data_IF_930390818766
#
_entry.id   IF_930390818766
#
_cell.length_a   1.000
_cell.length_b   1.000
_cell.length_c   1.000
_cell.angle_alpha   90.00
_cell.angle_beta   90.00
_cell.angle_gamma   90.00
#
_symmetry.space_group_name_H-M   'P 1'
#
loop_
_entity.id
_entity.type
_entity.pdbx_description
1 polymer ?
#
# COMPACT_ATOMS: atom_id res chain seq x y z
N UNK A 1 11.15 25.19 4.15
CA UNK A 1 10.45 24.39 3.22
C UNK A 1 11.41 23.50 1.90
N UNK A 2 11.45 21.99 1.86
CA UNK A 2 12.25 21.42 1.34
C UNK A 2 11.68 21.58 0.18
N UNK A 3 12.75 21.66 -1.03
CA UNK A 3 12.01 21.49 -2.37
C UNK A 3 12.71 19.76 -2.76
N UNK A 4 11.89 19.16 -2.76
CA UNK A 4 12.06 18.02 -3.78
C UNK A 4 11.40 17.55 -5.00
N UNK A 5 10.73 18.73 -5.73
CA UNK A 5 10.61 18.77 -7.16
C UNK A 5 11.74 18.01 -8.39
N UNK A 6 12.47 17.39 -8.03
CA UNK A 6 13.28 17.17 -8.89
C UNK A 6 13.89 15.35 -8.50
N UNK A 7 13.15 14.96 -7.43
CA UNK A 7 13.50 13.87 -6.70
C UNK A 7 12.87 12.78 -6.97
N UNK A 8 13.84 12.03 -7.63
CA UNK A 8 13.28 10.73 -8.77
C UNK A 8 12.92 9.36 -7.92
N UNK A 9 13.83 9.00 -7.00
CA UNK A 9 13.98 8.00 -5.98
C UNK A 9 13.78 8.57 -4.61
N UNK A 10 12.32 8.47 -3.70
CA UNK A 10 12.33 8.51 -2.19
C UNK A 10 12.29 7.31 -1.48
N UNK A 11 13.20 6.12 -2.17
CA UNK A 11 12.81 4.46 -1.53
C UNK A 11 14.15 4.51 -0.07
N UNK A 12 12.90 4.29 0.77
CA UNK A 12 13.61 4.34 1.89
C UNK A 12 14.15 5.51 3.02
N UNK A 13 13.27 6.76 2.56
CA UNK A 13 13.86 7.90 3.01
C UNK A 13 13.43 8.45 4.78
N UNK A 14 12.27 7.48 4.91
CA UNK A 14 11.91 7.39 6.58
C UNK A 14 12.10 6.34 7.17
N UNK A 15 12.64 4.96 6.05
CA UNK A 15 13.05 3.96 7.16
C UNK A 15 13.14 4.05 8.27
N UNK A 16 12.77 3.21 9.13
CA UNK A 16 13.26 3.12 10.50
C UNK A 16 13.33 4.47 11.30
N UNK A 17 12.49 5.21 10.81
CA UNK A 17 12.22 6.73 11.71
C UNK A 17 11.33 6.76 12.09
N UNK A 18 10.87 6.36 13.73
CA UNK A 18 9.78 5.86 14.37
C UNK A 18 8.88 6.59 15.18
N UNK A 19 9.80 8.08 15.17
CA UNK A 19 9.15 9.59 15.49
C UNK A 19 9.00 10.37 14.53
N UNK A 20 8.80 9.76 13.29
CA UNK A 20 8.71 10.83 12.01
C UNK A 20 7.60 11.18 11.74
N UNK A 21 6.75 11.97 12.04
CA UNK A 21 5.29 12.63 11.84
C UNK A 21 5.20 14.04 11.46
N UNK A 22 6.46 14.76 10.72
CA UNK A 22 6.34 15.48 10.42
C UNK A 22 5.37 16.38 8.96
N UNK A 23 4.90 17.24 9.33
CA UNK A 23 3.77 17.85 7.80
C UNK A 23 4.98 17.93 6.75
N UNK A 24 4.39 16.95 5.42
CA UNK A 24 5.23 16.58 3.86
C UNK A 24 3.91 16.95 3.28
N UNK A 25 2.57 17.09 3.27
CA UNK A 25 1.24 17.87 2.53
C UNK A 25 2.03 18.30 1.30
N UNK A 26 2.38 19.36 1.51
CA UNK A 26 3.38 20.63 0.25
C UNK A 26 4.50 19.69 -0.56
N UNK A 27 4.64 18.66 -0.54
CA UNK A 27 5.65 17.90 -1.41
C UNK A 27 5.42 17.66 -2.63
N UNK A 28 5.81 18.29 -3.76
CA UNK A 28 6.24 17.63 -4.76
C UNK A 28 6.09 16.37 -5.46
N UNK A 29 5.84 15.58 -5.56
CA UNK A 29 5.82 13.94 -5.64
C UNK A 29 5.96 13.73 -7.25
N UNK A 30 5.43 14.89 -8.22
CA UNK A 30 5.04 14.08 -9.74
C UNK A 30 6.15 14.03 -10.05
N UNK A 31 7.58 13.90 -9.90
CA UNK A 31 8.45 13.21 -10.47
C UNK A 31 9.42 12.13 -9.82
N UNK A 32 8.55 11.78 -8.81
CA UNK A 32 9.02 10.25 -7.92
C UNK A 32 8.19 9.23 -8.93
N UNK A 33 9.06 8.24 -9.12
CA UNK A 33 8.78 6.94 -9.78
C UNK A 33 9.13 6.08 -8.64
N UNK A 34 9.66 5.78 -7.51
CA UNK A 34 9.80 4.80 -6.60
C UNK A 34 9.77 5.57 -5.44
N UNK A 35 8.69 4.88 -4.44
CA UNK A 35 8.77 4.86 -3.06
C UNK A 35 9.06 3.60 -2.49
N UNK A 36 9.82 2.66 -2.47
CA UNK A 36 9.79 1.58 -1.84
C UNK A 36 9.85 1.75 -0.19
N UNK A 37 9.79 0.59 0.59
CA UNK A 37 10.02 1.05 2.14
C UNK A 37 10.40 2.64 2.33
N UNK A 38 9.28 3.95 2.16
CA UNK A 38 9.43 5.28 1.86
C UNK A 38 9.75 5.68 3.66
N UNK A 39 8.34 4.73 3.87
CA UNK A 39 7.87 5.06 5.58
C UNK A 39 7.90 3.40 6.61
N UNK A 40 8.64 2.77 6.01
CA UNK A 40 8.92 1.20 6.62
C UNK A 40 9.64 1.41 8.11
N UNK A 41 8.86 0.90 8.88
CA UNK A 41 8.84 1.25 10.50
C UNK A 41 8.94 2.63 11.10
N UNK A 42 8.12 3.62 10.10
CA UNK A 42 8.09 4.91 10.40
C UNK A 42 6.67 5.06 11.57
N UNK A 43 6.08 4.41 12.60
CA UNK A 43 5.45 3.91 13.63
C UNK A 43 4.32 5.14 14.26
N UNK A 44 5.14 6.19 14.47
CA UNK A 44 4.27 7.04 14.37
C UNK A 44 3.77 8.05 13.23
N UNK A 45 3.88 7.57 12.07
CA UNK A 45 3.94 8.72 10.89
C UNK A 45 2.34 8.53 10.52
N UNK A 46 1.65 9.73 10.56
CA UNK A 46 0.05 9.51 9.84
C UNK A 46 -0.43 11.36 9.58
N UNK A 47 0.68 11.29 8.90
CA UNK A 47 0.35 12.72 8.11
C UNK A 47 -0.56 12.24 6.74
N UNK A 48 -1.53 13.72 6.30
CA UNK A 48 -2.17 13.76 5.12
C UNK A 48 -1.33 13.77 4.36
N UNK A 49 -1.59 12.78 3.15
CA UNK A 49 -0.29 12.66 1.94
C UNK A 49 -1.20 12.26 0.85
N UNK A 50 -2.98 12.66 0.88
CA UNK A 50 -3.62 12.29 -0.03
C UNK A 50 -3.87 13.26 -1.65
N UNK A 51 -2.95 14.28 -1.49
CA UNK A 51 -2.62 15.37 -2.48
C UNK A 51 -1.40 14.69 -3.26
N UNK A 52 -0.32 14.11 -2.77
CA UNK A 52 0.42 13.86 -4.04
C UNK A 52 0.17 12.44 -4.99
N UNK A 53 1.16 13.61 -6.14
CA UNK A 53 0.93 13.10 -7.36
C UNK A 53 1.80 12.15 -7.64
N UNK A 54 1.07 10.60 -7.28
CA UNK A 54 1.79 9.23 -7.14
C UNK A 54 1.87 8.33 -8.47
N UNK A 55 1.49 9.44 -9.83
CA UNK A 55 0.84 8.72 -11.14
C UNK A 55 1.88 7.84 -11.73
N UNK A 56 3.35 8.43 -11.61
CA UNK A 56 4.64 8.25 -12.32
C UNK A 56 5.07 7.09 -11.43
N UNK A 57 4.55 6.70 -10.34
CA UNK A 57 5.25 5.96 -9.09
C UNK A 57 5.10 4.14 -9.73
N UNK A 58 6.17 3.50 -10.02
CA UNK A 58 5.90 2.62 -10.38
C UNK A 58 6.17 1.10 -9.07
N UNK A 59 6.76 1.55 -7.69
CA UNK A 59 7.25 0.69 -6.88
C UNK A 59 6.59 1.44 -5.70
N UNK A 60 5.95 0.54 -5.27
CA UNK A 60 5.16 1.22 -3.70
C UNK A 60 5.66 0.23 -2.65
N UNK A 61 6.61 -1.32 -2.66
CA UNK A 61 6.80 -1.95 -2.30
C UNK A 61 7.27 -1.53 -0.75
N UNK A 62 6.49 -2.42 0.18
CA UNK A 62 6.71 -2.42 1.74
C UNK A 62 6.80 -0.74 1.73
N UNK A 63 5.79 -0.26 1.41
CA UNK A 63 5.94 1.82 1.65
C UNK A 63 5.75 1.92 2.88
N UNK A 64 4.58 1.42 3.57
CA UNK A 64 3.70 1.81 4.53
C UNK A 64 4.06 0.28 5.74
N UNK A 65 4.93 -0.35 5.41
CA UNK A 65 5.26 -1.69 6.34
C UNK A 65 5.73 -1.28 7.84
N UNK A 66 4.67 -1.63 8.80
CA UNK A 66 5.19 -1.24 10.19
C UNK A 66 4.67 0.36 10.53
N UNK A 67 4.09 0.57 9.63
CA UNK A 67 3.55 2.19 10.01
C UNK A 67 2.48 2.05 10.93
N UNK A 68 2.37 1.62 12.27
CA UNK A 68 1.76 1.47 12.89
C UNK A 68 0.17 1.98 13.19
N UNK A 69 0.87 3.59 13.21
CA UNK A 69 0.15 4.70 13.57
C UNK A 69 -0.94 5.57 12.08
N UNK A 70 0.12 4.90 11.12
CA UNK A 70 -0.49 4.96 9.56
C UNK A 70 -1.89 4.94 9.33
N UNK A 71 -3.13 5.93 9.17
CA UNK A 71 -4.67 5.70 8.37
C UNK A 71 -4.93 6.82 7.90
N UNK A 72 -4.56 6.71 6.97
CA UNK A 72 -5.13 8.15 5.85
C UNK A 72 -5.93 7.58 4.73
N UNK A 73 -6.89 8.57 3.82
CA UNK A 73 -7.16 8.05 2.83
C UNK A 73 -6.55 7.95 1.70
N UNK A 74 -6.39 7.29 0.79
CA UNK A 74 -5.32 7.09 -0.39
C UNK A 74 -6.36 6.96 -1.21
N UNK A 75 -7.58 7.29 -1.65
CA UNK A 75 -8.28 7.41 -2.82
C UNK A 75 -8.19 7.87 -3.65
N UNK A 76 -7.64 9.59 -3.33
CA UNK A 76 -7.33 10.22 -4.68
C UNK A 76 -5.87 9.69 -5.42
N UNK A 77 -5.37 9.10 -5.20
CA UNK A 77 -4.18 8.34 -5.74
C UNK A 77 -4.14 7.69 -6.77
N UNK A 78 -3.38 7.81 -8.15
CA UNK A 78 -3.38 7.12 -9.41
C UNK A 78 -1.86 6.37 -9.45
N UNK A 79 -2.52 4.84 -8.48
CA UNK A 79 -1.39 3.84 -8.67
C UNK A 79 -1.32 3.00 -9.77
N UNK A 80 -1.80 3.52 -11.14
CA UNK A 80 -2.00 3.04 -12.51
C UNK A 80 -0.78 2.62 -12.99
N UNK A 81 0.46 3.30 -12.81
CA UNK A 81 1.56 3.25 -13.22
C UNK A 81 2.75 1.82 -11.94
N UNK A 82 1.66 1.67 -11.00
CA UNK A 82 1.99 0.60 -10.20
C UNK A 82 2.33 -0.81 -10.86
N UNK A 83 3.93 -1.18 -10.68
CA UNK A 83 3.93 -2.54 -11.18
C UNK A 83 3.77 -3.84 -9.93
N UNK A 84 4.45 -2.95 -8.42
CA UNK A 84 4.13 -3.53 -7.54
C UNK A 84 3.63 -3.26 -6.28
N UNK A 85 3.11 -3.48 -5.48
CA UNK A 85 2.40 -3.02 -3.87
C UNK A 85 2.83 -3.70 -2.75
N UNK A 86 3.53 -5.21 -2.93
CA UNK A 86 4.18 -5.86 -1.85
C UNK A 86 4.60 -5.70 -0.55
N UNK A 87 3.87 -6.05 0.30
CA UNK A 87 4.30 -5.59 1.53
C UNK A 87 3.52 -4.21 1.97
N UNK A 88 3.08 -3.56 1.46
CA UNK A 88 2.53 -1.73 1.21
C UNK A 88 2.17 -1.64 2.64
N UNK A 89 0.88 -2.58 3.33
CA UNK A 89 0.66 -2.09 4.44
C UNK A 89 0.37 -3.11 5.52
N UNK A 90 1.71 -4.00 5.17
CA UNK A 90 2.64 -5.30 6.41
C UNK A 90 2.44 -4.60 7.53
N UNK A 91 1.70 -5.43 8.83
CA UNK A 91 1.54 -4.86 9.64
C UNK A 91 1.19 -2.98 9.99
N UNK A 92 0.82 -2.68 9.41
CA UNK A 92 -0.12 -1.19 9.70
C UNK A 92 -1.25 -1.76 9.79
N UNK A 93 -0.88 -1.61 11.49
CA UNK A 93 -2.40 -1.98 12.25
C UNK A 93 -3.32 -1.30 12.37
N UNK A 94 -3.00 0.43 12.15
CA UNK A 94 -4.03 1.08 12.18
C UNK A 94 -4.86 1.16 10.79
N UNK A 95 -4.33 0.69 9.64
CA UNK A 95 -4.66 0.90 8.18
C UNK A 95 -5.73 0.81 8.10
N UNK A 96 -6.86 1.23 8.23
CA UNK A 96 -8.10 1.24 7.19
C UNK A 96 -8.83 2.20 6.17
N UNK A 97 -7.45 3.36 5.96
CA UNK A 97 -8.27 4.32 5.00
C UNK A 97 -8.55 3.70 3.56
N UNK A 98 -9.64 4.66 2.45
CA UNK A 98 -10.37 4.44 1.30
C UNK A 98 -9.28 4.08 0.26
N UNK A 99 -9.53 3.05 -0.43
CA UNK A 99 -8.35 2.27 -1.60
C UNK A 99 -9.05 1.75 -2.60
N UNK A 100 -10.43 2.24 -2.82
CA UNK A 100 -11.22 1.15 -3.57
C UNK A 100 -11.20 1.62 -4.75
N UNK A 101 -10.62 2.74 -5.25
CA UNK A 101 -10.59 3.63 -6.46
C UNK A 101 -9.41 3.17 -7.59
N UNK A 102 -8.62 2.24 -6.87
CA UNK A 102 -7.49 2.05 -7.11
C UNK A 102 -7.00 1.10 -8.79
N UNK A 103 -6.97 1.65 -9.70
CA UNK A 103 -6.77 0.64 -10.25
C UNK A 103 -5.33 0.17 -10.25
N UNK A 104 -5.28 -1.11 -9.81
CA UNK A 104 -4.51 -2.39 -9.72
C UNK A 104 -4.35 -2.82 -10.93
N UNK A 105 -4.62 -2.63 -12.01
CA UNK A 105 -4.44 -3.65 -13.14
C UNK A 105 -3.16 -3.80 -14.04
N UNK A 106 -2.06 -2.82 -13.34
CA UNK A 106 -0.71 -3.36 -13.97
C UNK A 106 -0.02 -3.78 -12.66
N UNK A 107 -0.57 -4.27 -11.70
CA UNK A 107 -0.40 -5.31 -10.74
C UNK A 107 0.70 -6.25 -10.85
N UNK A 108 1.39 -7.08 -10.50
CA UNK A 108 1.45 -8.47 -10.66
C UNK A 108 1.76 -8.95 -9.33
N UNK A 109 2.32 -8.30 -8.17
CA UNK A 109 2.77 -8.70 -7.08
C UNK A 109 2.02 -8.15 -6.08
N UNK A 110 1.30 -8.94 -4.80
CA UNK A 110 0.81 -8.72 -3.93
C UNK A 110 1.09 -9.24 -2.80
N UNK A 111 2.03 -9.96 -2.65
CA UNK A 111 2.83 -10.70 -1.56
C UNK A 111 2.54 -10.33 -0.04
N UNK A 112 1.94 -10.56 0.62
CA UNK A 112 1.70 -9.73 1.94
C UNK A 112 1.34 -8.45 1.99
N UNK A 113 0.51 -8.19 1.20
CA UNK A 113 -0.12 -6.58 0.79
C UNK A 113 -0.79 -6.16 2.21
N UNK A 114 -1.61 -7.18 2.79
CA UNK A 114 -2.47 -6.35 4.40
C UNK A 114 -1.75 -7.69 5.52
N UNK A 115 -0.98 -7.98 5.88
CA UNK A 115 -0.24 -9.29 6.53
C UNK A 115 -0.25 -8.66 7.87
N UNK A 116 -1.34 -8.71 9.06
CA UNK A 116 -1.34 -7.84 10.50
C UNK A 116 -1.68 -6.64 10.43
N UNK A 117 -2.28 -6.21 9.04
CA UNK A 117 -3.47 -5.14 9.34
C UNK A 117 -4.30 -5.11 10.00
N UNK A 118 -4.47 -5.49 11.16
CA UNK A 118 -5.32 -5.90 11.88
C UNK A 118 -6.76 -4.93 12.03
N UNK A 119 -6.47 -3.70 11.39
CA UNK A 119 -7.70 -2.71 11.21
C UNK A 119 -8.33 -2.55 9.76
N UNK A 120 -7.64 -3.18 9.16
CA UNK A 120 -8.05 -3.43 7.69
C UNK A 120 -9.47 -4.07 7.20
N UNK A 121 -10.73 -3.38 6.83
CA UNK A 121 -11.97 -3.58 6.30
C UNK A 121 -12.13 -3.38 5.15
N UNK A 122 -11.27 -2.55 4.36
CA UNK A 122 -11.65 -1.89 2.97
C UNK A 122 -12.44 -2.71 2.02
N UNK A 123 -12.96 -1.76 0.94
CA UNK A 123 -13.65 -2.32 -0.25
C UNK A 123 -13.03 -2.01 -1.25
N UNK A 124 -12.44 -3.95 -1.35
CA UNK A 124 -11.70 -4.09 -3.22
C UNK A 124 -12.74 -4.83 -4.21
N UNK A 125 -13.71 -4.55 -4.16
CA UNK A 125 -14.29 -5.36 -4.96
C UNK A 125 -14.43 -5.18 -6.72
N UNK A 126 -13.94 -3.57 -6.39
CA UNK A 126 -13.99 -3.21 -7.99
C UNK A 126 -12.06 -3.69 -8.58
N UNK A 127 -11.47 -4.21 -7.93
CA UNK A 127 -9.83 -3.59 -8.14
C UNK A 127 -10.27 -5.01 -8.99
N UNK A 128 -9.23 -4.81 -10.36
CA UNK A 128 -8.79 -5.98 -11.45
C UNK A 128 -7.68 -6.59 -11.16
N UNK A 129 -7.40 -7.71 -10.63
CA UNK A 129 -6.57 -8.36 -10.40
C UNK A 129 -6.06 -9.39 -11.58
N UNK A 130 -6.56 -9.32 -12.34
CA UNK A 130 -6.32 -9.87 -13.32
C UNK A 130 -4.34 -10.45 -14.21
N UNK A 131 -3.69 -9.37 -13.49
CA UNK A 131 -2.12 -9.72 -13.82
C UNK A 131 -1.19 -10.17 -12.51
N UNK A 132 -2.03 -10.40 -11.38
CA UNK A 132 -1.66 -10.63 -10.28
C UNK A 132 -1.15 -12.25 -10.19
N UNK A 133 0.32 -12.51 -10.33
CA UNK A 133 0.90 -14.00 -10.02
C UNK A 133 0.60 -14.24 -8.75
N UNK A 134 1.02 -13.32 -7.66
CA UNK A 134 1.10 -13.72 -6.48
C UNK A 134 0.49 -13.43 -5.72
N UNK A 135 -0.35 -13.75 -4.39
CA UNK A 135 -1.13 -13.64 -3.61
C UNK A 135 -1.00 -14.28 -1.83
N UNK A 136 0.58 -14.60 -1.89
CA UNK A 136 0.42 -15.33 -0.73
C UNK A 136 0.59 -14.18 0.31
N UNK A 137 -0.26 -14.77 1.61
CA UNK A 137 -0.71 -14.11 2.77
C UNK A 137 -1.22 -12.80 2.53
N UNK A 138 -1.82 -12.53 1.78
CA UNK A 138 -1.92 -10.69 1.20
C UNK A 138 -3.64 -10.47 2.43
N UNK A 139 -3.88 -11.50 3.07
CA UNK A 139 -4.88 -10.68 4.07
C UNK A 139 -4.40 -12.15 5.24
N UNK A 140 -3.22 -12.92 5.61
CA UNK A 140 -3.03 -13.11 6.65
C UNK A 140 -3.53 -12.07 8.42
N UNK A 141 -3.87 -13.12 9.11
CA UNK A 141 -3.81 -12.20 10.32
C UNK A 141 -4.92 -10.90 10.23
N UNK A 142 -5.50 -10.42 9.42
CA UNK A 142 -6.79 -9.51 9.22
C UNK A 142 -7.79 -10.07 9.58
N UNK A 143 -8.70 -8.78 9.62
CA UNK A 143 -10.29 -9.18 9.72
C UNK A 143 -11.07 -8.87 8.30
N UNK A 144 -10.77 -8.90 6.93
CA UNK A 144 -10.82 -8.76 6.25
C UNK A 144 -11.98 -9.97 5.69
N UNK A 145 -13.39 -9.44 5.88
CA UNK A 145 -14.02 -10.00 4.78
C UNK A 145 -15.15 -9.42 4.00
N UNK A 146 -13.96 -8.48 2.85
CA UNK A 146 -14.89 -7.88 1.68
C UNK A 146 -15.16 -9.00 0.83
N UNK A 147 -16.55 -8.42 0.08
CA UNK A 147 -16.77 -9.02 -1.45
C UNK A 147 -15.19 -9.04 -2.58
N UNK A 148 -14.58 -10.05 -2.84
CA UNK A 148 -13.54 -10.79 -3.90
C UNK A 148 -14.00 -11.58 -4.68
N UNK A 149 -15.51 -12.24 -4.83
CA UNK A 149 -15.84 -13.38 -5.68
C UNK A 149 -15.72 -12.98 -7.09
N UNK A 150 -15.91 -11.49 -7.50
CA UNK A 150 -15.98 -11.25 -8.91
C UNK A 150 -14.30 -11.21 -9.26
N UNK A 151 -13.09 -11.17 -8.30
CA UNK A 151 -11.51 -11.26 -9.13
C UNK A 151 -11.63 -12.44 -9.92
N UNK A 152 -10.64 -12.21 -10.84
CA UNK A 152 -9.74 -13.18 -12.04
C UNK A 152 -8.70 -13.34 -11.74
N UNK A 153 -8.76 -14.81 -10.96
CA UNK A 153 -7.62 -14.89 -10.29
C UNK A 153 -6.93 -16.45 -11.40
N UNK A 154 -7.27 -16.30 -12.63
CA UNK A 154 -6.26 -16.87 -13.09
C UNK A 154 -4.99 -17.28 -13.81
N UNK A 155 -4.56 -16.15 -13.52
CA UNK A 155 -2.63 -16.01 -13.50
C UNK A 155 -2.04 -16.14 -12.10
N UNK A 156 -3.18 -15.97 -11.52
CA UNK A 156 -2.43 -16.53 -9.76
C UNK A 156 -2.07 -17.99 -9.69
N UNK A 157 -0.51 -18.10 -9.39
CA UNK A 157 0.25 -19.17 -9.35
C UNK A 157 0.64 -19.68 -7.48
N UNK A 158 0.55 -18.36 -6.54
CA UNK A 158 0.31 -18.97 -5.48
C UNK A 158 -0.36 -18.12 -4.72
N UNK A 159 -1.68 -18.33 -3.46
CA UNK A 159 -2.48 -18.00 -2.65
C UNK A 159 -1.97 -18.54 -1.60
N UNK A 160 -0.93 -18.94 -1.20
CA UNK A 160 -0.50 -19.87 -0.13
C UNK A 160 -1.12 -18.64 1.19
N UNK A 161 -1.35 -19.59 2.23
CA UNK A 161 -1.38 -18.87 3.93
C UNK A 161 -2.74 -17.51 3.41
N UNK A 162 -3.43 -17.08 2.12
CA UNK A 162 -3.70 -15.86 2.09
C UNK A 162 -4.71 -15.30 3.38
N UNK A 163 -5.19 -16.34 4.18
CA UNK A 163 -6.29 -16.22 4.72
C UNK A 163 -5.95 -16.57 5.92
N UNK A 164 -5.06 -17.32 6.25
CA UNK A 164 -4.22 -18.01 7.73
C UNK A 164 -4.92 -16.83 8.67
N UNK A 165 -5.50 -17.37 9.87
CA UNK A 165 -5.67 -16.43 10.56
C UNK A 165 -6.55 -15.20 10.61
N UNK A 166 -6.71 -15.29 9.43
CA UNK A 166 -8.28 -14.08 9.08
C UNK A 166 -9.54 -14.21 9.85
N UNK A 167 -9.78 -13.18 10.94
CA UNK A 167 -10.82 -13.69 12.07
C UNK A 167 -11.84 -13.01 11.03
N UNK A 168 -12.97 -13.91 10.87
CA UNK A 168 -14.28 -13.38 10.73
C UNK A 168 -14.85 -15.14 10.54
#
# INVERSE_FOLDING_TARGET
>A
LWDVSLVTDMSALFEGKADFNNDIYSWDMSNVTNMQSMFLGASSFNQDISTWDVSNVTSLDEMFQSAVSFNKDLSEWDVSSAVTISGMFRFASAFNGDISTWNVSTVSDMWHLFEGASSFEGNLSNWNVSNVENMEAMFQNTPFNGSIGSWDVSTVSTMKLMFSDAIN
#
